data_IF_390101378014
#
_entry.id   IF_390101378014
#
_cell.length_a   1.000
_cell.length_b   1.000
_cell.length_c   1.000
_cell.angle_alpha   90.00
_cell.angle_beta   90.00
_cell.angle_gamma   90.00
#
_symmetry.space_group_name_H-M   'P 1'
#
loop_
_entity.id
_entity.type
_entity.pdbx_description
1 polymer ?
#
# COMPACT_ATOMS: atom_id res chain seq x y z
N UNK A 1 73.15 50.57 22.22
CA UNK A 1 72.97 50.03 20.81
C UNK A 1 73.43 49.15 20.21
N UNK A 2 72.76 47.86 20.21
CA UNK A 2 72.57 46.27 19.55
C UNK A 2 72.08 45.98 19.85
N UNK A 3 70.59 45.36 19.36
CA UNK A 3 69.73 44.18 19.35
C UNK A 3 70.08 42.95 19.06
N UNK A 4 69.95 42.04 19.70
CA UNK A 4 70.47 40.87 19.62
C UNK A 4 68.35 39.90 19.55
N UNK A 5 68.14 39.70 18.33
CA UNK A 5 66.46 39.02 18.16
C UNK A 5 66.48 37.96 18.43
N UNK A 6 65.52 37.04 19.43
CA UNK A 6 64.75 36.01 19.47
C UNK A 6 64.05 35.59 17.96
N UNK A 7 64.78 34.90 17.46
CA UNK A 7 64.10 34.01 16.15
C UNK A 7 62.90 33.04 16.67
N UNK A 8 61.27 33.74 17.31
CA UNK A 8 60.47 32.56 17.14
C UNK A 8 60.12 31.14 16.03
N UNK A 9 60.66 30.32 15.99
CA UNK A 9 60.26 29.12 15.24
C UNK A 9 58.24 29.25 15.34
N UNK A 10 57.98 29.81 14.25
CA UNK A 10 56.22 29.56 14.17
C UNK A 10 56.37 28.20 14.13
N UNK A 11 55.36 27.46 14.90
CA UNK A 11 54.68 25.90 14.81
C UNK A 11 53.33 26.58 14.16
N UNK A 12 53.17 26.40 12.99
CA UNK A 12 51.99 26.27 12.12
C UNK A 12 51.04 25.00 12.47
N UNK A 13 49.91 25.37 13.09
CA UNK A 13 49.24 24.29 13.44
C UNK A 13 48.37 24.20 12.25
N UNK A 14 48.38 23.09 11.54
CA UNK A 14 47.68 22.74 10.50
C UNK A 14 46.27 22.41 11.57
N UNK A 15 45.22 23.28 11.50
CA UNK A 15 43.41 22.74 11.32
C UNK A 15 43.16 21.47 9.94
N UNK A 16 43.81 20.43 10.58
CA UNK A 16 42.40 19.59 9.53
C UNK A 16 41.40 19.12 9.95
N UNK A 17 40.99 20.21 9.11
CA UNK A 17 39.18 19.88 9.40
C UNK A 17 38.90 18.63 9.09
N UNK A 18 38.74 17.55 10.00
CA UNK A 18 38.19 16.13 9.51
C UNK A 18 36.81 16.17 9.62
N UNK A 19 36.74 16.73 8.22
CA UNK A 19 34.64 16.62 7.98
C UNK A 19 34.43 15.14 7.84
N UNK A 20 33.68 14.70 9.09
CA UNK A 20 33.00 13.15 9.42
C UNK A 20 31.62 13.39 8.74
N UNK A 21 32.10 12.89 7.63
CA UNK A 21 30.59 12.52 6.98
C UNK A 21 29.69 11.93 7.72
N UNK A 22 28.72 12.59 8.48
CA UNK A 22 27.75 11.67 8.82
C UNK A 22 27.26 11.35 7.87
N UNK A 23 27.17 9.65 8.02
CA UNK A 23 26.16 8.88 7.00
C UNK A 23 24.91 9.30 7.74
N UNK A 24 24.48 9.66 7.03
CA UNK A 24 22.83 9.54 6.75
C UNK A 24 22.12 8.39 7.31
N UNK A 25 21.60 8.65 8.79
CA UNK A 25 20.56 7.51 8.85
C UNK A 25 19.73 6.33 7.68
N UNK A 26 19.63 5.38 8.05
CA UNK A 26 18.84 4.15 7.44
C UNK A 26 17.35 5.02 6.92
N UNK A 27 16.69 4.75 5.70
CA UNK A 27 16.05 5.29 5.62
C UNK A 27 14.78 3.96 6.23
N UNK A 28 13.87 4.30 6.74
CA UNK A 28 12.64 3.67 7.50
C UNK A 28 11.10 3.34 7.03
N UNK A 29 11.27 2.31 6.43
CA UNK A 29 9.56 2.31 5.47
C UNK A 29 9.03 1.50 5.98
N UNK A 30 7.87 1.76 6.38
CA UNK A 30 6.42 0.86 7.13
C UNK A 30 6.00 -0.01 5.50
N UNK A 31 5.92 -1.41 5.54
CA UNK A 31 5.15 -2.21 4.87
C UNK A 31 4.79 -3.57 4.81
N UNK A 32 3.55 -3.77 4.43
CA UNK A 32 2.88 -4.93 4.48
C UNK A 32 3.55 -6.16 4.45
N UNK A 33 3.64 -7.21 4.35
CA UNK A 33 5.00 -8.15 4.01
C UNK A 33 4.74 -8.32 2.59
N UNK A 34 3.48 -8.57 1.76
CA UNK A 34 3.71 -9.26 0.67
C UNK A 34 2.25 -8.35 0.12
N UNK A 35 2.98 -7.53 -1.29
CA UNK A 35 3.50 -7.54 -2.06
C UNK A 35 4.53 -6.51 -1.50
N UNK A 36 4.12 -5.44 -0.67
CA UNK A 36 4.80 -4.26 -0.48
C UNK A 36 6.59 -4.34 -0.07
N UNK A 37 6.74 -5.19 1.09
CA UNK A 37 8.27 -5.70 1.52
C UNK A 37 8.73 -5.94 0.55
N UNK A 38 8.36 -7.77 -0.38
CA UNK A 38 9.14 -8.26 -1.19
C UNK A 38 9.61 -7.12 -2.21
N UNK A 39 8.78 -6.31 -2.68
CA UNK A 39 9.27 -5.34 -3.88
C UNK A 39 9.90 -4.43 -2.67
N UNK A 40 9.89 -4.05 -1.97
CA UNK A 40 11.26 -2.79 -1.01
C UNK A 40 12.59 -3.92 -0.91
N UNK A 41 12.56 -5.24 -0.47
CA UNK A 41 13.75 -6.05 -0.17
C UNK A 41 13.99 -6.08 -1.64
N UNK A 42 13.44 -6.28 -2.78
CA UNK A 42 14.32 -6.29 -4.13
C UNK A 42 14.37 -5.05 -4.55
N UNK A 43 14.71 -3.91 -3.95
CA UNK A 43 14.96 -2.53 -4.45
C UNK A 43 16.20 -2.50 -3.69
N UNK A 44 16.43 -3.27 -2.58
CA UNK A 44 17.94 -3.35 -1.61
C UNK A 44 18.68 -4.15 -2.26
N UNK A 45 18.14 -5.03 -3.36
CA UNK A 45 19.63 -5.48 -3.88
C UNK A 45 19.74 -4.96 -5.18
N UNK A 46 19.23 -4.40 -6.08
CA UNK A 46 19.19 -3.26 -7.16
C UNK A 46 20.32 -2.13 -6.58
N UNK A 47 19.58 -1.49 -5.47
CA UNK A 47 19.86 0.01 -4.95
C UNK A 47 20.99 0.03 -3.25
N UNK A 48 21.98 -0.88 -3.31
CA UNK A 48 22.72 -1.26 -2.01
C UNK A 48 23.03 0.17 -1.63
N UNK A 49 23.36 1.35 -2.47
CA UNK A 49 23.55 2.66 -1.75
C UNK A 49 22.44 3.24 -0.70
N UNK A 50 21.38 3.01 -1.35
CA UNK A 50 20.39 3.62 -0.43
C UNK A 50 19.83 2.42 0.96
N UNK A 51 20.54 2.96 1.63
CA UNK A 51 20.29 2.29 3.26
C UNK A 51 19.19 2.26 3.58
N UNK A 52 18.20 1.38 2.94
CA UNK A 52 17.06 0.48 3.29
C UNK A 52 16.39 0.07 4.24
N UNK A 53 15.68 0.92 4.92
CA UNK A 53 15.70 -0.77 6.46
C UNK A 53 13.41 -0.81 6.01
N UNK A 54 13.64 -1.84 5.70
CA UNK A 54 12.00 -2.28 5.97
C UNK A 54 11.56 -2.52 6.90
N UNK A 55 10.64 -1.87 7.46
CA UNK A 55 9.46 -2.36 9.11
C UNK A 55 8.26 -2.80 8.52
N UNK A 56 8.24 -4.33 8.41
CA UNK A 56 6.97 -4.92 8.25
C UNK A 56 6.34 -5.02 9.27
N UNK A 57 4.61 -4.44 8.63
CA UNK A 57 3.78 -4.05 9.72
C UNK A 57 2.75 -5.36 10.09
N UNK A 58 2.78 -5.33 11.85
CA UNK A 58 2.09 -6.60 12.18
C UNK A 58 0.85 -6.40 12.53
N UNK A 59 -0.18 -7.15 12.65
CA UNK A 59 -1.35 -7.06 12.63
C UNK A 59 -1.99 -6.09 14.05
N UNK A 60 -2.58 -4.87 13.44
CA UNK A 60 -2.85 -3.83 14.26
C UNK A 60 -2.32 -3.08 14.57
N UNK A 61 -1.17 -2.66 14.17
CA UNK A 61 -0.35 -1.42 13.52
C UNK A 61 -0.82 -0.53 12.52
N UNK A 62 -0.64 0.78 12.66
CA UNK A 62 -1.09 1.79 11.88
C UNK A 62 -0.22 2.62 10.85
N UNK A 63 0.30 1.96 10.15
CA UNK A 63 1.35 2.56 9.45
C UNK A 63 1.30 4.13 9.28
N UNK A 64 0.06 4.86 9.05
CA UNK A 64 -0.38 6.28 8.87
C UNK A 64 0.12 6.74 10.35
N UNK A 65 -0.02 6.48 11.60
CA UNK A 65 0.25 6.71 13.07
C UNK A 65 2.12 6.79 13.46
N UNK A 66 2.66 5.64 12.52
CA UNK A 66 4.01 5.40 13.07
C UNK A 66 4.53 6.79 11.91
N UNK A 67 4.05 6.73 11.05
CA UNK A 67 4.61 8.09 9.73
C UNK A 67 4.34 9.15 10.70
N UNK A 68 3.27 9.11 11.02
CA UNK A 68 2.90 10.48 11.59
C UNK A 68 3.28 10.78 13.04
N UNK A 69 4.24 9.84 14.14
CA UNK A 69 4.89 10.13 14.97
C UNK A 69 6.20 10.32 14.66
N UNK A 70 6.65 9.57 13.37
CA UNK A 70 8.44 9.76 12.73
C UNK A 70 9.07 8.62 13.12
N UNK A 71 8.13 7.61 13.63
CA UNK A 71 8.98 5.88 13.68
C UNK A 71 9.30 5.44 12.67
N UNK A 72 8.67 5.96 11.56
CA UNK A 72 9.62 5.51 9.95
C UNK A 72 9.54 6.80 9.60
N UNK A 73 9.98 6.60 8.68
CA UNK A 73 10.29 8.25 6.94
C UNK A 73 9.34 8.13 6.04
N UNK A 74 8.71 6.97 5.86
CA UNK A 74 7.66 6.73 4.88
C UNK A 74 7.28 5.12 5.09
N UNK A 75 6.04 5.19 4.30
CA UNK A 75 4.85 4.06 4.52
C UNK A 75 4.65 3.39 3.10
N UNK A 76 4.28 2.33 2.45
CA UNK A 76 3.97 2.04 1.03
C UNK A 76 3.47 0.44 1.55
N UNK A 77 1.71 0.64 1.54
CA UNK A 77 1.01 -0.10 2.44
C UNK A 77 -0.44 0.07 1.62
N UNK A 78 -1.00 1.00 1.20
CA UNK A 78 -2.23 2.14 0.98
C UNK A 78 -1.91 2.35 -0.62
N UNK A 79 -3.48 3.04 -0.61
CA UNK A 79 -3.94 3.42 -1.88
C UNK A 79 -4.39 4.98 -1.51
N UNK A 80 -4.57 5.91 -2.71
CA UNK A 80 -4.77 7.41 -2.34
C UNK A 80 -6.28 7.36 -1.36
N UNK A 81 -7.55 6.91 -1.70
CA UNK A 81 -8.94 6.74 -0.89
C UNK A 81 -8.33 6.73 0.21
N UNK A 82 -7.42 5.87 0.91
CA UNK A 82 -7.28 4.97 2.22
C UNK A 82 -6.81 6.43 2.83
N UNK A 83 -5.60 7.04 2.14
CA UNK A 83 -4.75 8.08 2.68
C UNK A 83 -5.46 9.21 3.16
N UNK A 84 -6.69 9.67 2.31
CA UNK A 84 -7.28 10.72 2.40
C UNK A 84 -8.32 10.43 3.60
N UNK A 85 -8.94 9.31 4.14
CA UNK A 85 -9.48 8.92 4.95
C UNK A 85 -8.57 9.03 6.36
N UNK A 86 -7.54 8.54 6.08
CA UNK A 86 -6.53 8.78 7.80
C UNK A 86 -6.01 9.98 7.63
N UNK A 87 -5.97 10.90 6.72
CA UNK A 87 -5.52 12.44 6.79
C UNK A 87 -7.11 13.06 7.57
N UNK A 88 -7.66 12.39 7.29
CA UNK A 88 -9.41 13.82 7.81
C UNK A 88 -8.78 12.78 9.16
N UNK A 89 -8.71 11.61 9.74
CA UNK A 89 -8.94 10.99 11.04
C UNK A 89 -7.88 11.98 11.87
N UNK A 90 -6.76 11.80 11.08
CA UNK A 90 -5.51 11.73 12.28
C UNK A 90 -5.50 13.58 12.23
N UNK A 91 -6.21 14.42 11.26
CA UNK A 91 -6.03 15.93 11.48
C UNK A 91 -4.53 16.08 10.89
N UNK A 92 -4.02 15.34 9.88
CA UNK A 92 -2.97 15.59 9.23
C UNK A 92 -2.36 15.24 7.87
N UNK A 93 -1.68 15.81 7.44
CA UNK A 93 -1.47 15.38 5.75
C UNK A 93 -0.09 14.89 5.49
N UNK A 94 -0.41 13.99 4.60
CA UNK A 94 1.27 13.32 3.90
C UNK A 94 1.56 13.83 2.67
N UNK A 95 2.82 13.46 2.11
CA UNK A 95 2.66 13.79 0.69
C UNK A 95 3.05 12.50 0.21
N UNK A 96 2.60 12.01 -1.28
CA UNK A 96 2.74 10.98 -2.12
C UNK A 96 3.83 11.05 -2.55
N UNK A 97 4.98 10.20 -2.23
CA UNK A 97 6.16 10.39 -3.21
C UNK A 97 6.17 9.24 -4.58
N UNK A 98 5.49 8.38 -4.44
CA UNK A 98 5.08 7.50 -5.88
C UNK A 98 4.04 7.12 -5.88
N UNK A 99 3.74 6.49 -7.01
CA UNK A 99 2.45 5.65 -7.26
C UNK A 99 3.09 4.48 -8.02
N UNK A 100 3.03 2.84 -7.24
CA UNK A 100 3.68 2.50 -7.82
C UNK A 100 2.84 0.82 -8.36
N UNK A 101 1.78 0.22 -7.94
CA UNK A 101 0.87 -0.87 -8.33
C UNK A 101 -0.34 -0.78 -8.03
N UNK A 102 -1.12 -1.59 -8.65
CA UNK A 102 -2.25 -1.99 -8.12
C UNK A 102 -2.26 -3.23 -7.59
N UNK A 103 -3.57 -3.74 -6.70
CA UNK A 103 -4.04 -5.13 -6.64
C UNK A 103 -5.05 -5.11 -6.38
N UNK A 104 -5.80 -5.70 -7.52
CA UNK A 104 -7.25 -6.09 -7.74
C UNK A 104 -7.87 -6.16 -6.65
N UNK A 105 -8.85 -6.25 -6.31
CA UNK A 105 -9.56 -6.85 -5.44
C UNK A 105 -10.18 -7.65 -5.62
N UNK A 106 -10.26 -8.78 -5.09
CA UNK A 106 -11.05 -9.95 -5.25
C UNK A 106 -11.92 -10.24 -4.80
N UNK A 107 -13.14 -11.06 -5.49
CA UNK A 107 -14.26 -12.13 -4.67
C UNK A 107 -13.40 -13.52 -4.76
N UNK A 108 -13.83 -14.36 -3.61
CA UNK A 108 -13.24 -15.53 -2.92
C UNK A 108 -14.36 -16.68 -2.80
N UNK A 109 -14.31 -18.03 -2.51
CA UNK A 109 -15.23 -18.93 -2.33
C UNK A 109 -14.30 -20.40 -1.91
N UNK A 110 -14.35 -20.72 -1.03
CA UNK A 110 -14.31 -22.48 -0.50
C UNK A 110 -15.52 -23.17 -1.06
N UNK A 111 -16.77 -22.45 -0.90
CA UNK A 111 -17.98 -23.51 -1.12
C UNK A 111 -18.76 -23.48 -2.40
N UNK A 112 -18.09 -21.94 -3.27
CA UNK A 112 -18.71 -22.07 -4.72
C UNK A 112 -17.91 -21.67 -6.03
N UNK A 113 -18.06 -22.17 -7.02
CA UNK A 113 -16.90 -21.83 -8.07
C UNK A 113 -17.42 -20.97 -8.83
N UNK A 114 -19.02 -20.21 -8.87
CA UNK A 114 -19.69 -19.58 -9.47
C UNK A 114 -20.27 -18.78 -8.73
N UNK A 115 -20.72 -17.67 -9.21
CA UNK A 115 -21.88 -16.31 -8.49
C UNK A 115 -23.59 -17.14 -8.42
N UNK A 116 -23.70 -17.99 -9.62
CA UNK A 116 -25.27 -18.12 -9.90
C UNK A 116 -25.21 -19.62 -8.48
N UNK A 117 -24.46 -20.32 -8.67
CA UNK A 117 -24.58 -21.48 -7.53
C UNK A 117 -24.88 -20.57 -6.18
N UNK A 118 -24.23 -19.62 -5.73
CA UNK A 118 -24.22 -18.82 -4.65
C UNK A 118 -25.86 -18.70 -4.36
N UNK A 119 -26.50 -19.39 -2.64
CA UNK A 119 -28.02 -19.48 -2.23
C UNK A 119 -28.19 -18.01 -2.32
N UNK A 120 -29.40 -18.07 -2.40
CA UNK A 120 -30.13 -16.50 -1.12
C UNK A 120 -29.88 -17.03 0.05
N UNK A 121 -29.65 -15.34 0.55
CA UNK A 121 -29.34 -14.96 1.70
C UNK A 121 -27.86 -15.64 1.96
N UNK A 122 -27.48 -15.79 1.29
CA UNK A 122 -25.48 -16.20 1.49
C UNK A 122 -25.20 -15.25 2.01
N UNK A 123 -24.37 -15.11 2.86
CA UNK A 123 -22.98 -14.09 3.52
C UNK A 123 -21.68 -13.81 3.01
N UNK A 124 -21.78 -12.24 2.58
CA UNK A 124 -20.75 -12.00 2.27
C UNK A 124 -19.45 -11.28 2.97
N UNK A 125 -18.18 -11.58 3.43
CA UNK A 125 -17.38 -10.85 4.27
C UNK A 125 -17.02 -9.85 3.35
N UNK A 126 -17.02 -8.53 3.80
CA UNK A 126 -16.10 -7.23 3.46
C UNK A 126 -15.66 -7.00 4.25
N UNK A 127 -14.63 -5.82 3.65
CA UNK A 127 -13.36 -4.79 4.29
C UNK A 127 -14.43 -3.93 5.60
N UNK A 128 -14.48 -3.48 6.80
CA UNK A 128 -15.12 -2.74 7.68
C UNK A 128 -14.77 -1.37 8.06
N UNK A 129 -13.35 -1.09 6.82
CA UNK A 129 -12.90 0.07 6.93
C UNK A 129 -13.68 1.05 5.73
N UNK A 130 -13.94 2.17 6.10
CA UNK A 130 -14.70 3.19 5.20
C UNK A 130 -14.54 3.12 3.55
N UNK A 131 -13.36 2.97 3.19
CA UNK A 131 -12.85 3.05 1.50
C UNK A 131 -12.43 1.72 1.07
N UNK A 132 -12.16 0.70 2.09
CA UNK A 132 -12.16 -0.32 1.29
C UNK A 132 -13.62 -1.21 1.32
N UNK A 133 -14.26 -1.09 2.64
CA UNK A 133 -16.09 -1.30 2.59
C UNK A 133 -16.64 -0.62 0.97
N UNK A 134 -16.34 0.24 0.47
CA UNK A 134 -16.86 1.00 -0.35
C UNK A 134 -16.73 0.53 -1.60
N UNK A 135 -15.29 0.31 -1.95
CA UNK A 135 -14.60 -0.78 -2.53
C UNK A 135 -15.20 -2.07 -3.23
N UNK A 136 -15.56 -2.99 -1.98
CA UNK A 136 -15.89 -3.69 -1.99
C UNK A 136 -17.20 -4.05 -2.39
N UNK A 137 -18.35 -2.74 -2.26
CA UNK A 137 -19.15 -2.66 -2.77
C UNK A 137 -19.95 -2.91 -4.80
N UNK A 138 -18.84 -1.72 -4.87
CA UNK A 138 -18.46 -1.71 -6.00
C UNK A 138 -18.14 -3.06 -6.87
N UNK A 139 -17.46 -3.15 -6.20
CA UNK A 139 -16.77 -4.98 -7.05
C UNK A 139 -18.31 -5.56 -7.00
N UNK A 140 -18.84 -6.04 -6.13
CA UNK A 140 -20.00 -6.83 -6.17
C UNK A 140 -21.08 -5.97 -7.13
N UNK A 141 -21.05 -4.83 -7.22
CA UNK A 141 -22.21 -4.29 -8.38
C UNK A 141 -21.85 -4.24 -9.56
N UNK A 142 -20.29 -4.43 -9.97
CA UNK A 142 -19.65 -4.52 -11.18
C UNK A 142 -20.06 -6.23 -11.36
N UNK A 143 -20.09 -7.50 -10.60
CA UNK A 143 -19.86 -8.87 -10.95
C UNK A 143 -21.98 -9.08 -10.72
N UNK A 144 -22.85 -7.83 -10.83
CA UNK A 144 -24.26 -8.07 -10.40
C UNK A 144 -24.70 -8.34 -9.50
N UNK A 145 -24.41 -8.56 -8.24
CA UNK A 145 -24.56 -9.30 -6.86
C UNK A 145 -25.87 -8.63 -6.47
N UNK A 146 -25.14 -7.21 -6.28
CA UNK A 146 -26.32 -5.97 -5.73
C UNK A 146 -26.46 -4.85 -6.99
N UNK A 147 -26.98 -4.03 -6.39
CA UNK A 147 -26.87 -2.94 -7.69
C UNK A 147 -26.91 -1.44 -5.61
N UNK A 148 -26.42 -0.78 -6.33
CA UNK A 148 -25.80 0.82 -5.39
C UNK A 148 -27.34 1.60 -5.62
N UNK A 149 -27.63 2.73 -4.79
CA UNK A 149 -28.50 3.83 -5.03
C UNK A 149 -27.73 4.70 -6.81
N UNK A 150 -28.52 5.24 -7.03
CA UNK A 150 -28.08 5.87 -8.10
C UNK A 150 -27.39 6.81 -8.19
N UNK A 151 -26.80 7.37 -7.25
CA UNK A 151 -25.72 8.83 -6.70
C UNK A 151 -24.51 7.64 -7.02
N UNK A 152 -24.11 6.63 -6.46
CA UNK A 152 -23.36 6.16 -6.46
C UNK A 152 -22.33 5.55 -7.98
N UNK A 153 -22.06 6.30 -8.49
CA UNK A 153 -21.66 6.14 -9.51
C UNK A 153 -20.22 5.99 -9.80
N UNK A 154 -19.17 6.37 -9.25
CA UNK A 154 -17.99 6.20 -9.03
C UNK A 154 -16.97 6.00 -8.11
N UNK A 155 -16.41 5.07 -7.57
CA UNK A 155 -15.91 4.65 -6.54
C UNK A 155 -14.41 5.33 -5.83
N UNK A 156 -14.17 5.99 -7.02
CA UNK A 156 -13.00 6.89 -6.72
C UNK A 156 -13.68 8.63 -5.73
N UNK A 157 -14.55 8.56 -6.06
CA UNK A 157 -15.45 9.96 -5.31
C UNK A 157 -16.45 9.81 -4.51
N UNK A 158 -17.15 8.77 -4.07
CA UNK A 158 -18.00 8.00 -3.46
C UNK A 158 -17.91 7.21 -2.37
N UNK A 159 -18.23 7.24 -1.28
CA UNK A 159 -18.40 6.25 -0.19
C UNK A 159 -19.67 5.28 -0.04
N UNK A 160 -19.69 4.29 -0.52
CA UNK A 160 -21.41 4.00 -0.01
C UNK A 160 -21.19 3.02 1.03
N UNK A 161 -22.09 2.49 1.83
CA UNK A 161 -22.21 1.45 2.58
C UNK A 161 -23.40 0.64 2.49
N UNK A 162 -23.79 -0.72 3.41
CA UNK A 162 -24.86 -1.57 3.03
C UNK A 162 -26.11 -1.26 2.79
N UNK A 163 -26.52 -0.02 3.86
CA UNK A 163 -27.39 1.02 3.47
C UNK A 163 -28.36 1.73 2.16
N UNK A 164 -27.18 1.69 1.31
CA UNK A 164 -27.07 1.73 0.20
C UNK A 164 -27.04 1.52 -0.98
N UNK A 165 -27.36 0.22 -0.38
CA UNK A 165 -27.98 -1.00 -1.66
C UNK A 165 -29.39 -0.83 -1.93
N UNK A 166 -29.38 -0.79 -3.27
CA UNK A 166 -30.93 -0.39 -3.78
C UNK A 166 -31.69 -1.82 -4.61
N UNK A 167 -30.64 -2.65 -4.96
CA UNK A 167 -31.05 -3.59 -5.28
C UNK A 167 -30.46 -4.72 -4.84
N UNK A 168 -30.88 -6.71 -4.30
CA UNK A 168 -30.05 -7.13 -3.71
C UNK A 168 -30.99 -8.95 -3.94
N UNK A 169 -30.70 -8.79 -5.19
CA UNK A 169 -31.69 -10.13 -5.44
C UNK A 169 -31.57 -11.89 -4.84
N UNK A 170 -30.25 -11.48 -4.56
CA UNK A 170 -30.20 -12.80 -4.03
C UNK A 170 -30.27 -13.19 -2.33
N UNK A 171 -30.47 -11.21 -1.89
CA UNK A 171 -30.92 -10.99 0.02
C UNK A 171 -29.44 -11.32 0.39
N UNK A 172 -28.49 -10.66 -0.16
CA UNK A 172 -27.11 -10.83 0.42
C UNK A 172 -27.11 -10.38 1.77
N UNK A 173 -26.13 -11.26 2.46
CA UNK A 173 -25.93 -10.45 3.97
C UNK A 173 -24.51 -10.18 3.64
N UNK A 174 -24.51 -8.48 3.71
CA UNK A 174 -22.81 -8.23 3.91
C UNK A 174 -22.59 -8.34 5.75
N UNK A 175 -21.32 -8.68 5.86
CA UNK A 175 -20.53 -9.27 7.03
C UNK A 175 -19.08 -8.35 7.25
N UNK A 176 -18.94 -7.36 7.85
CA UNK A 176 -18.37 -6.18 7.94
C UNK A 176 -17.12 -6.85 8.91
N UNK A 177 -15.52 -7.05 8.52
CA UNK A 177 -14.81 -7.40 9.09
C UNK A 177 -13.63 -7.33 8.69
N UNK A 178 -12.70 -7.07 9.65
CA UNK A 178 -11.57 -6.16 9.52
C UNK A 178 -10.30 -6.55 8.63
N UNK A 179 -10.01 -6.48 7.62
CA UNK A 179 -9.32 -6.84 6.27
C UNK A 179 -8.44 -8.09 6.66
N UNK A 180 -7.44 -7.89 7.64
CA UNK A 180 -6.55 -8.78 8.25
C UNK A 180 -7.48 -10.16 8.11
N UNK A 181 -8.67 -10.20 8.84
CA UNK A 181 -9.44 -11.16 9.25
C UNK A 181 -10.21 -12.36 8.39
N UNK A 182 -10.52 -11.32 6.90
CA UNK A 182 -11.33 -12.09 6.27
C UNK A 182 -10.74 -12.99 5.31
N UNK A 183 -9.51 -13.30 5.15
CA UNK A 183 -8.93 -14.83 4.21
C UNK A 183 -9.30 -15.88 5.21
N UNK A 184 -9.34 -15.50 6.71
CA UNK A 184 -9.43 -16.87 7.97
C UNK A 184 -11.03 -17.65 8.13
N UNK A 185 -11.99 -16.25 7.45
CA UNK A 185 -13.83 -16.26 7.41
C UNK A 185 -14.03 -17.08 6.26
N UNK A 186 -12.85 -17.39 5.32
CA UNK A 186 -13.57 -18.19 4.05
C UNK A 186 -14.67 -19.37 4.20
N UNK A 187 -13.87 -20.16 4.96
CA UNK A 187 -14.81 -21.20 5.46
C UNK A 187 -16.46 -21.11 6.39
N UNK A 188 -16.32 -20.01 7.11
CA UNK A 188 -17.15 -19.70 7.82
C UNK A 188 -18.19 -18.70 6.71
N UNK A 189 -17.99 -18.02 5.93
CA UNK A 189 -19.20 -17.17 4.76
C UNK A 189 -18.98 -17.98 3.30
N UNK A 190 -20.07 -17.64 2.87
CA UNK A 190 -20.51 -17.85 1.59
C UNK A 190 -19.24 -17.26 0.43
N UNK A 191 -18.89 -16.19 0.28
CA UNK A 191 -18.21 -15.01 -0.13
C UNK A 191 -17.54 -14.49 0.61
N UNK A 192 -16.41 -14.01 0.23
CA UNK A 192 -15.44 -13.08 0.60
C UNK A 192 -14.98 -12.20 0.31
N UNK A 193 -14.36 -10.96 0.15
CA UNK A 193 -14.41 -9.55 -0.60
C UNK A 193 -12.65 -9.40 -0.04
N UNK A 194 -11.77 -9.30 -0.37
CA UNK A 194 -10.19 -9.76 0.08
C UNK A 194 -9.30 -8.87 -0.78
N UNK A 195 -8.30 -8.36 -0.46
CA UNK A 195 -7.59 -6.99 -0.75
C UNK A 195 -6.22 -8.12 -0.87
N UNK A 196 -5.75 -7.69 -2.25
CA UNK A 196 -4.49 -8.38 -3.00
C UNK A 196 -3.27 -9.48 -2.12
N UNK A 197 -2.98 -7.59 -0.97
CA UNK A 197 -2.04 -8.25 -0.54
C UNK A 197 -2.08 -9.23 0.93
N UNK A 198 -3.81 -9.42 1.43
CA UNK A 198 -4.31 -10.36 2.42
C UNK A 198 -4.48 -11.71 1.73
N UNK A 199 -4.86 -11.66 0.53
CA UNK A 199 -4.96 -12.77 -0.24
C UNK A 199 -3.74 -13.67 -0.65
N UNK A 200 -2.67 -13.12 -1.28
CA UNK A 200 -1.39 -13.27 -1.21
C UNK A 200 -0.68 -13.82 -0.08
N UNK A 201 -0.86 -12.99 1.10
CA UNK A 201 -0.60 -13.54 2.20
C UNK A 201 -1.47 -14.63 2.84
N UNK A 202 -2.14 -15.09 2.55
CA UNK A 202 -3.02 -16.08 3.14
C UNK A 202 -2.70 -17.35 1.60
N UNK A 203 -1.67 -17.50 0.92
CA UNK A 203 -1.54 -18.08 0.06
C UNK A 203 -2.44 -18.13 -1.59
N UNK A 204 -3.48 -17.45 -1.54
CA UNK A 204 -4.14 -17.14 -2.68
C UNK A 204 -3.54 -16.70 -3.90
N UNK A 205 -3.42 -17.22 -5.27
CA UNK A 205 -3.59 -16.44 -5.95
C UNK A 205 -4.53 -15.49 -6.83
N UNK A 206 -4.32 -14.55 -6.72
CA UNK A 206 -5.77 -13.31 -7.07
C UNK A 206 -6.43 -13.39 -8.71
N UNK A 207 -5.12 -14.01 -9.25
CA UNK A 207 -5.55 -14.47 -10.85
C UNK A 207 -5.90 -15.36 -11.03
N UNK A 208 -6.07 -16.36 -10.21
CA UNK A 208 -6.49 -17.85 -10.39
C UNK A 208 -8.09 -18.13 -9.89
N UNK A 209 -7.88 -18.14 -8.44
CA UNK A 209 -8.91 -18.35 -7.59
C UNK A 209 -9.57 -17.40 -7.10
N UNK A 210 -9.47 -16.27 -7.36
CA UNK A 210 -10.65 -15.12 -7.09
C UNK A 210 -11.79 -15.57 -8.24
N UNK A 211 -13.29 -15.86 -7.88
CA UNK A 211 -14.52 -16.18 -8.79
C UNK A 211 -14.71 -14.43 -9.37
N UNK A 212 -14.47 -13.35 -8.50
CA UNK A 212 -14.37 -12.32 -9.63
C UNK A 212 -13.20 -11.28 -9.23
N UNK A 213 -12.87 -10.62 -9.86
CA UNK A 213 -11.58 -9.34 -10.01
C UNK A 213 -11.88 -8.05 -10.53
N UNK A 214 -11.70 -7.00 -9.37
CA UNK A 214 -11.59 -5.56 -10.25
C UNK A 214 -10.79 -5.50 -11.80
N UNK A 215 -11.35 -4.46 -11.88
CA UNK A 215 -10.82 -4.32 -13.39
C UNK A 215 -9.64 -3.45 -13.16
N UNK A 216 -8.33 -3.43 -13.55
CA UNK A 216 -7.13 -2.85 -13.51
C UNK A 216 -7.39 -1.57 -14.22
N UNK A 217 -8.08 -1.55 -15.23
CA UNK A 217 -8.12 -0.50 -16.40
C UNK A 217 -8.87 0.66 -15.34
N UNK A 218 -8.46 1.49 -15.55
CA UNK A 218 -8.78 3.17 -14.83
C UNK A 218 -9.24 2.72 -13.19
N UNK A 219 -8.39 2.12 -12.62
CA UNK A 219 -9.00 1.66 -11.21
C UNK A 219 -7.97 2.42 -10.24
N UNK A 220 -8.77 3.83 -9.17
CA UNK A 220 -8.40 4.63 -8.27
C UNK A 220 -7.39 3.79 -7.39
N UNK A 221 -7.54 2.72 -7.16
CA UNK A 221 -6.73 1.82 -5.64
C UNK A 221 -5.37 1.40 -6.42
N UNK A 222 -4.30 2.50 -6.74
CA UNK A 222 -3.20 2.36 -7.24
C UNK A 222 -2.55 2.29 -5.62
N UNK A 223 -1.57 1.57 -5.43
CA UNK A 223 -0.79 1.80 -4.03
C UNK A 223 0.08 2.94 -3.97
N UNK A 224 0.68 3.33 -3.03
CA UNK A 224 1.16 4.67 -3.13
C UNK A 224 2.63 4.15 -2.24
N UNK A 225 3.59 4.91 -2.65
CA UNK A 225 4.69 5.23 -1.43
C UNK A 225 4.28 6.97 -0.83
N UNK A 226 3.77 7.14 0.39
CA UNK A 226 4.18 8.22 1.42
C UNK A 226 4.86 8.23 2.20
N UNK A 227 5.10 9.62 2.62
CA UNK A 227 5.97 10.39 3.24
C UNK A 227 5.19 11.72 4.51
N UNK A 228 5.96 11.89 5.62
CA UNK A 228 5.50 13.33 5.90
C UNK A 228 6.25 14.43 4.95
N UNK A 229 5.31 15.57 4.85
CA UNK A 229 5.83 16.58 3.97
C UNK A 229 6.90 17.09 3.78
N UNK A 230 7.30 17.07 5.20
CA UNK A 230 8.74 17.78 5.59
C UNK A 230 9.88 16.54 4.51
N UNK A 231 9.56 15.40 4.46
CA UNK A 231 10.62 14.34 3.91
C UNK A 231 10.29 14.50 2.18
N UNK A 232 9.34 15.11 2.11
CA UNK A 232 9.14 15.34 0.32
C UNK A 232 9.96 15.35 -0.67
N UNK A 233 11.44 16.38 0.10
CA UNK A 233 12.06 16.50 -0.60
C UNK A 233 13.82 16.25 -0.49
N UNK A 234 13.50 14.96 0.34
CA UNK A 234 14.50 14.35 0.86
C UNK A 234 15.12 13.36 0.12
N UNK A 235 16.27 13.63 -0.73
CA UNK A 235 17.05 12.77 -1.53
C UNK A 235 16.77 11.40 -1.80
N UNK A 236 16.80 10.55 -0.12
CA UNK A 236 16.61 9.14 -0.01
C UNK A 236 15.21 8.53 -0.66
N UNK A 237 14.00 9.87 -0.58
CA UNK A 237 12.70 9.46 -0.34
C UNK A 237 12.55 9.44 -2.19
N UNK A 238 12.88 10.43 -2.85
CA UNK A 238 13.14 10.65 -4.06
C UNK A 238 13.63 9.32 -5.20
N UNK A 239 14.68 9.09 -4.38
CA UNK A 239 15.28 7.70 -5.13
C UNK A 239 14.63 6.38 -4.73
N UNK A 240 14.26 6.58 -3.74
CA UNK A 240 13.00 5.06 -3.29
C UNK A 240 11.97 5.45 -4.41
N UNK A 241 11.11 6.48 -4.51
CA UNK A 241 10.40 7.30 -5.67
C UNK A 241 10.51 6.41 -6.94
N UNK A 242 11.73 6.47 -7.05
CA UNK A 242 12.10 6.24 -8.67
C UNK A 242 12.76 4.54 -9.16
N UNK A 243 13.10 4.19 -7.87
CA UNK A 243 13.07 2.78 -7.95
C UNK A 243 12.05 1.92 -8.55
N UNK A 244 10.96 2.21 -7.01
CA UNK A 244 9.63 1.96 -7.48
C UNK A 244 8.93 1.92 -8.15
N UNK A 245 9.12 3.06 -9.11
CA UNK A 245 8.48 3.35 -10.66
C UNK A 245 9.49 2.77 -11.51
N UNK A 246 10.68 2.48 -11.37
CA UNK A 246 11.35 1.87 -12.52
C UNK A 246 10.55 0.93 -13.18
N UNK A 247 11.27 0.50 -14.37
CA UNK A 247 11.00 -0.60 -15.42
C UNK A 247 11.44 -2.18 -14.57
N UNK A 248 12.46 -1.96 -13.88
CA UNK A 248 13.06 -2.80 -13.25
C UNK A 248 12.31 -3.59 -12.16
N UNK A 249 11.86 -2.65 -11.60
CA UNK A 249 10.26 -3.16 -10.34
C UNK A 249 9.56 -3.80 -11.28
N UNK A 250 9.30 -2.88 -12.47
CA UNK A 250 8.00 -2.99 -12.69
C UNK A 250 7.91 -4.70 -13.37
N UNK A 251 9.19 -5.01 -14.25
CA UNK A 251 9.43 -6.51 -14.08
C UNK A 251 9.24 -7.41 -13.45
N UNK A 252 10.02 -7.08 -12.02
CA UNK A 252 10.17 -7.69 -11.10
C UNK A 252 8.53 -8.35 -10.40
N UNK A 253 8.11 -7.18 -10.64
CA UNK A 253 6.40 -7.27 -9.92
C UNK A 253 5.39 -8.28 -10.98
N UNK A 254 5.86 -8.29 -12.45
CA UNK A 254 5.04 -9.18 -13.29
C UNK A 254 5.32 -10.62 -13.55
N UNK A 255 6.46 -10.53 -13.08
CA UNK A 255 7.32 -11.56 -13.26
C UNK A 255 6.67 -12.92 -11.63
N UNK A 256 6.56 -12.15 -10.58
CA UNK A 256 7.02 -12.90 -9.38
C UNK A 256 5.58 -12.53 -8.31
N UNK A 257 4.07 -11.74 -9.30
CA UNK A 257 2.73 -11.79 -9.03
C UNK A 257 1.94 -12.60 -9.93
N UNK A 258 3.02 -13.09 -11.35
CA UNK A 258 1.94 -13.29 -12.10
C UNK A 258 0.52 -12.66 -12.78
N UNK A 259 0.48 -11.51 -12.70
CA UNK A 259 -0.94 -10.74 -12.96
C UNK A 259 -1.50 -10.46 -11.77
N UNK A 260 -1.52 -11.04 -10.31
CA UNK A 260 -1.82 -10.46 -9.31
C UNK A 260 -1.62 -9.26 -8.80
N UNK A 261 -0.52 -8.96 -9.13
CA UNK A 261 -0.20 -7.49 -8.70
C UNK A 261 0.08 -7.40 -9.84
N UNK A 262 0.31 -5.45 -10.60
CA UNK A 262 0.07 -4.96 -12.09
C UNK A 262 0.73 -3.43 -11.73
N UNK A 263 2.32 -3.33 -12.08
CA UNK A 263 2.78 -2.15 -11.59
C UNK A 263 2.19 -1.13 -12.66
N UNK A 264 2.00 -0.07 -11.98
CA UNK A 264 1.63 1.20 -13.43
C UNK A 264 2.38 1.68 -14.18
N UNK A 265 3.61 1.71 -14.24
CA UNK A 265 4.35 1.71 -15.37
C UNK A 265 4.21 0.46 -16.59
N UNK A 266 3.80 1.48 -17.76
CA UNK A 266 3.62 0.74 -18.85
C UNK A 266 4.38 -0.96 -19.30
N UNK A 267 3.96 -1.52 -19.66
CA UNK A 267 5.07 -2.51 -20.87
C UNK A 267 5.77 -1.41 -21.54
N UNK A 268 6.53 -1.35 -21.65
CA UNK A 268 7.94 -0.91 -22.70
C UNK A 268 8.19 -2.02 -24.08
#
# INVERSE_FOLDING_TARGET
>A
MKHAAFTLAGVALSLSLVWTSAQADALRVAADPVPHAEILNYIKKIDPKLDLKVVELTSGANANELLANGDVDANYFQHVPYLKDQEKALGKTFAVAATVHIEPLGIYSHKYKDFKSVPNNATVAVPNNATNLSRALFLLQSQGLIKLAAKFTDPATTLATPKDIAENPKHLKILEVESPQIPRSLDDVDLAVINGNYALEAGLTPSKDALGLESASHNPYANILVTNPQLANDPRIKELAKDLTSPQVAEFIRKQYNGSVIPVAPQS
#
